data_IF_826350035432
#
_entry.id   IF_826350035432
#
_cell.length_a   1.000
_cell.length_b   1.000
_cell.length_c   1.000
_cell.angle_alpha   90.00
_cell.angle_beta   90.00
_cell.angle_gamma   90.00
#
_symmetry.space_group_name_H-M   'P 1'
#
loop_
_entity.id
_entity.type
_entity.pdbx_description
1 polymer ?
2 water ?
#
# COMPACT_ATOMS: atom_id res chain seq x y z
N UNK A 58 -13.54 -5.87 -9.54
CA UNK A 58 -12.38 -5.85 -10.43
C UNK A 58 -11.10 -5.94 -9.61
N UNK A 59 -10.44 -7.09 -9.67
CA UNK A 59 -9.31 -7.39 -8.82
C UNK A 59 -8.03 -7.56 -9.65
N UNK A 60 -6.93 -7.77 -8.94
CA UNK A 60 -5.63 -8.11 -9.52
C UNK A 60 -5.11 -9.34 -8.79
N UNK A 61 -4.99 -10.46 -9.49
CA UNK A 61 -4.46 -11.67 -8.89
C UNK A 61 -2.94 -11.62 -8.87
N UNK A 62 -2.36 -11.97 -7.73
CA UNK A 62 -0.92 -11.88 -7.51
C UNK A 62 -0.45 -13.19 -6.89
N UNK A 63 0.60 -13.77 -7.47
CA UNK A 63 1.14 -15.04 -7.02
C UNK A 63 2.57 -14.86 -6.56
N UNK A 64 2.90 -15.47 -5.42
CA UNK A 64 4.26 -15.51 -4.92
C UNK A 64 4.52 -16.86 -4.28
N UNK A 65 5.80 -17.17 -4.10
CA UNK A 65 6.25 -18.42 -3.49
C UNK A 65 7.12 -18.11 -2.30
N UNK A 66 6.93 -18.87 -1.22
CA UNK A 66 7.71 -18.68 -0.01
C UNK A 66 8.24 -20.02 0.48
N UNK A 67 9.50 -20.01 0.92
CA UNK A 67 10.10 -21.13 1.64
C UNK A 67 10.36 -20.76 3.10
N UNK A 68 9.86 -19.61 3.55
CA UNK A 68 10.15 -19.09 4.87
C UNK A 68 8.98 -18.21 5.31
N UNK A 69 8.57 -18.36 6.56
CA UNK A 69 7.43 -17.63 7.10
C UNK A 69 7.83 -16.86 8.35
N UNK A 70 7.30 -15.64 8.47
CA UNK A 70 7.44 -14.88 9.71
C UNK A 70 6.63 -15.55 10.80
N UNK A 71 7.22 -15.71 11.98
CA UNK A 71 6.56 -16.37 13.11
C UNK A 71 5.83 -15.29 13.90
N UNK A 72 4.51 -15.38 13.93
CA UNK A 72 3.70 -14.39 14.65
C UNK A 72 3.87 -14.56 16.15
N UNK A 73 3.73 -13.45 16.88
CA UNK A 73 4.01 -13.43 18.31
C UNK A 73 3.19 -14.45 19.09
N UNK A 74 1.98 -14.76 18.63
CA UNK A 74 1.09 -15.68 19.34
C UNK A 74 1.30 -17.13 18.93
N UNK A 75 2.27 -17.41 18.06
CA UNK A 75 2.48 -18.77 17.55
C UNK A 75 3.86 -19.31 17.83
N UNK A 76 4.72 -18.57 18.54
CA UNK A 76 6.10 -19.00 18.71
C UNK A 76 6.23 -20.27 19.55
N UNK A 77 5.14 -20.77 20.15
CA UNK A 77 5.22 -22.02 20.88
C UNK A 77 5.29 -23.23 19.97
N UNK A 78 4.82 -23.12 18.73
CA UNK A 78 4.86 -24.23 17.78
C UNK A 78 6.14 -24.24 16.95
N UNK A 79 7.03 -23.28 17.15
CA UNK A 79 8.20 -23.09 16.29
C UNK A 79 9.43 -23.51 17.09
N UNK A 80 9.91 -24.72 16.83
CA UNK A 80 11.14 -25.23 17.40
C UNK A 80 11.64 -26.37 16.52
N UNK A 81 12.93 -26.69 16.56
CA UNK A 81 13.46 -27.70 15.64
C UNK A 81 12.76 -29.04 15.85
N UNK A 82 12.26 -29.60 14.74
CA UNK A 82 11.58 -30.88 14.77
C UNK A 82 10.10 -30.82 15.05
N UNK A 83 9.55 -29.64 15.37
CA UNK A 83 8.13 -29.49 15.63
C UNK A 83 7.33 -30.03 14.46
N UNK A 84 6.54 -31.08 14.71
CA UNK A 84 5.78 -31.76 13.68
C UNK A 84 4.39 -31.14 13.59
N UNK A 85 4.01 -30.68 12.39
CA UNK A 85 2.77 -29.95 12.19
C UNK A 85 2.01 -30.52 11.00
N UNK A 86 0.71 -30.26 10.99
CA UNK A 86 -0.14 -30.65 9.87
C UNK A 86 0.32 -29.95 8.60
N UNK A 87 0.39 -30.72 7.51
CA UNK A 87 0.87 -30.19 6.25
C UNK A 87 0.02 -29.06 5.69
N UNK A 88 -1.22 -28.96 6.12
CA UNK A 88 -2.15 -27.95 5.63
C UNK A 88 -2.41 -26.85 6.66
N UNK A 89 -1.61 -26.79 7.73
CA UNK A 89 -1.81 -25.82 8.80
C UNK A 89 -0.78 -24.70 8.80
N UNK A 90 0.25 -24.77 7.94
CA UNK A 90 1.31 -23.77 7.94
C UNK A 90 1.06 -22.62 6.98
N UNK A 91 0.19 -22.80 5.99
CA UNK A 91 -0.03 -21.76 4.99
C UNK A 91 -0.77 -20.57 5.58
N UNK A 92 -1.80 -20.83 6.38
CA UNK A 92 -2.57 -19.79 7.05
C UNK A 92 -2.13 -19.58 8.50
N UNK A 93 -0.98 -20.13 8.89
CA UNK A 93 -0.44 -19.98 10.24
C UNK A 93 -1.37 -20.55 11.31
N UNK A 94 -2.31 -21.41 10.93
CA UNK A 94 -3.19 -22.06 11.89
C UNK A 94 -2.56 -23.38 12.36
N UNK A 95 -1.35 -23.26 12.90
CA UNK A 95 -0.54 -24.41 13.25
C UNK A 95 -1.34 -25.46 14.02
N UNK A 96 -1.29 -26.70 13.53
CA UNK A 96 -1.89 -27.84 14.22
C UNK A 96 -0.80 -28.85 14.53
N UNK A 97 -0.39 -28.99 15.79
CA UNK A 97 0.63 -29.99 16.11
C UNK A 97 0.16 -31.40 15.75
N UNK A 98 1.09 -32.21 15.25
CA UNK A 98 0.88 -33.63 15.04
C UNK A 98 1.60 -34.37 16.15
N UNK A 99 0.86 -35.16 16.92
CA UNK A 99 1.41 -35.85 18.08
C UNK A 99 2.10 -37.14 17.62
N UNK A 100 3.40 -37.23 17.87
CA UNK A 100 4.18 -38.39 17.43
C UNK A 100 5.41 -38.52 18.31
N UNK A 101 6.01 -39.71 18.29
CA UNK A 101 7.27 -39.96 18.98
C UNK A 101 8.41 -39.61 18.03
N UNK A 102 9.21 -38.63 18.40
CA UNK A 102 10.26 -38.10 17.54
C UNK A 102 11.63 -38.62 17.96
N UNK A 103 12.49 -38.81 16.97
CA UNK A 103 13.85 -39.28 17.21
C UNK A 103 14.75 -38.12 17.62
N UNK A 104 15.97 -38.42 18.08
CA UNK A 104 16.92 -37.34 18.37
C UNK A 104 17.25 -36.53 17.11
N UNK A 105 17.62 -35.27 17.32
CA UNK A 105 17.97 -34.39 16.22
C UNK A 105 19.28 -33.68 16.55
N UNK A 106 20.04 -33.37 15.51
CA UNK A 106 21.27 -32.60 15.61
C UNK A 106 21.08 -31.32 14.81
N UNK A 107 21.22 -30.18 15.49
CA UNK A 107 20.92 -28.88 14.91
C UNK A 107 22.16 -28.00 15.01
N UNK A 108 22.39 -27.18 13.98
CA UNK A 108 23.52 -26.27 13.95
C UNK A 108 23.07 -24.91 14.49
N UNK A 109 23.77 -24.44 15.51
CA UNK A 109 23.49 -23.13 16.11
C UNK A 109 24.54 -22.14 15.61
N UNK A 110 24.08 -21.08 14.94
CA UNK A 110 24.96 -20.09 14.35
C UNK A 110 24.66 -18.71 14.93
N UNK A 111 25.71 -18.00 15.33
CA UNK A 111 25.58 -16.61 15.78
C UNK A 111 26.24 -15.73 14.72
N UNK A 112 25.51 -15.30 13.69
CA UNK A 112 26.16 -14.64 12.55
C UNK A 112 26.80 -13.30 12.87
N UNK A 113 26.39 -12.63 13.95
CA UNK A 113 26.97 -11.34 14.27
C UNK A 113 28.41 -11.48 14.74
N UNK A 114 28.74 -12.59 15.39
CA UNK A 114 30.11 -12.87 15.84
C UNK A 114 30.79 -13.92 14.99
N UNK A 115 30.10 -14.48 14.00
CA UNK A 115 30.69 -15.45 13.07
C UNK A 115 31.17 -16.70 13.80
N UNK A 116 30.29 -17.26 14.63
CA UNK A 116 30.57 -18.49 15.36
C UNK A 116 29.45 -19.50 15.14
N UNK A 117 29.80 -20.78 15.32
CA UNK A 117 28.88 -21.87 15.09
C UNK A 117 29.20 -23.00 16.06
N UNK A 118 28.19 -23.82 16.35
CA UNK A 118 28.37 -25.03 17.14
C UNK A 118 27.31 -26.04 16.73
N UNK A 119 27.24 -27.14 17.47
CA UNK A 119 26.29 -28.21 17.19
C UNK A 119 25.72 -28.71 18.51
N UNK A 120 24.42 -28.52 18.71
CA UNK A 120 23.73 -29.00 19.89
C UNK A 120 22.84 -30.17 19.49
N UNK A 121 22.58 -31.05 20.46
CA UNK A 121 21.75 -32.22 20.26
C UNK A 121 20.53 -32.14 21.16
N UNK A 122 19.36 -32.36 20.58
CA UNK A 122 18.10 -32.45 21.30
C UNK A 122 17.62 -33.89 21.21
N UNK A 123 17.60 -34.58 22.34
CA UNK A 123 17.23 -36.00 22.34
C UNK A 123 15.74 -36.18 22.11
N UNK A 124 14.91 -35.37 22.80
CA UNK A 124 13.46 -35.41 22.66
C UNK A 124 13.00 -34.04 22.16
N UNK A 125 12.88 -33.86 20.85
CA UNK A 125 12.50 -32.54 20.31
C UNK A 125 11.27 -31.95 21.00
N UNK A 126 11.41 -30.72 21.46
CA UNK A 126 10.33 -29.98 22.10
C UNK A 126 10.82 -28.56 22.32
N UNK A 127 9.89 -27.66 22.62
CA UNK A 127 10.27 -26.27 22.87
C UNK A 127 11.11 -26.15 24.13
N UNK A 128 10.78 -26.94 25.16
CA UNK A 128 11.56 -26.88 26.39
C UNK A 128 12.97 -27.40 26.17
N UNK A 129 13.11 -28.55 25.50
CA UNK A 129 14.43 -29.09 25.21
C UNK A 129 15.24 -28.14 24.34
N UNK A 130 14.58 -27.46 23.40
CA UNK A 130 15.28 -26.48 22.57
C UNK A 130 15.74 -25.28 23.40
N UNK A 131 14.88 -24.77 24.28
CA UNK A 131 15.28 -23.65 25.12
C UNK A 131 16.43 -24.06 26.04
N UNK A 132 16.36 -25.25 26.62
CA UNK A 132 17.43 -25.72 27.51
C UNK A 132 18.72 -25.92 26.74
N UNK A 133 18.64 -26.50 25.53
CA UNK A 133 19.85 -26.76 24.76
C UNK A 133 20.56 -25.48 24.39
N UNK A 134 19.81 -24.46 23.96
CA UNK A 134 20.42 -23.21 23.53
C UNK A 134 21.05 -22.49 24.70
N UNK A 135 20.32 -22.37 25.81
CA UNK A 135 20.85 -21.64 26.96
C UNK A 135 22.11 -22.30 27.51
N UNK A 136 22.08 -23.63 27.67
CA UNK A 136 23.23 -24.33 28.23
C UNK A 136 24.44 -24.30 27.30
N UNK A 137 24.27 -23.86 26.05
CA UNK A 137 25.43 -23.53 25.22
C UNK A 137 25.84 -22.08 25.40
N UNK A 138 24.87 -21.16 25.35
CA UNK A 138 25.19 -19.74 25.40
C UNK A 138 25.74 -19.33 26.76
N UNK A 139 25.30 -19.98 27.83
CA UNK A 139 25.80 -19.61 29.16
C UNK A 139 27.31 -19.80 29.27
N UNK A 140 27.92 -20.56 28.36
CA UNK A 140 29.35 -20.81 28.39
C UNK A 140 30.09 -20.21 27.20
N UNK A 141 29.38 -19.60 26.25
CA UNK A 141 29.96 -19.17 24.99
C UNK A 141 29.76 -17.67 24.79
N UNK A 142 30.45 -17.14 23.78
CA UNK A 142 30.25 -15.76 23.38
C UNK A 142 28.90 -15.62 22.69
N UNK A 143 28.26 -14.46 22.90
CA UNK A 143 26.96 -14.16 22.30
C UNK A 143 27.01 -12.73 21.79
N UNK A 144 25.86 -12.20 21.41
CA UNK A 144 25.77 -10.89 20.78
C UNK A 144 24.68 -10.06 21.45
N UNK A 145 24.91 -8.75 21.52
CA UNK A 145 23.94 -7.85 22.11
C UNK A 145 22.91 -7.34 21.11
N UNK A 146 23.32 -7.09 19.86
CA UNK A 146 22.44 -6.54 18.84
C UNK A 146 22.25 -7.44 17.64
N UNK A 147 23.01 -8.53 17.51
CA UNK A 147 22.79 -9.45 16.42
C UNK A 147 23.16 -8.84 15.07
N UNK A 148 22.60 -9.45 14.01
CA UNK A 148 22.88 -9.06 12.64
C UNK A 148 21.71 -8.24 12.11
N UNK A 149 21.96 -6.97 11.81
CA UNK A 149 20.90 -6.07 11.37
C UNK A 149 20.67 -6.20 9.86
N UNK A 150 19.44 -5.90 9.45
CA UNK A 150 19.05 -5.95 8.05
C UNK A 150 17.69 -5.26 7.90
N UNK A 151 17.52 -4.55 6.78
CA UNK A 151 16.21 -3.98 6.48
C UNK A 151 16.00 -3.97 4.97
N UNK A 152 14.73 -3.89 4.58
CA UNK A 152 14.34 -3.90 3.17
C UNK A 152 13.12 -3.00 3.02
N UNK A 153 13.16 -2.11 2.02
CA UNK A 153 12.14 -1.09 1.83
C UNK A 153 11.46 -1.32 0.50
N UNK A 154 10.13 -1.41 0.52
CA UNK A 154 9.33 -1.69 -0.66
C UNK A 154 8.06 -0.84 -0.63
N UNK A 155 7.64 -0.37 -1.79
CA UNK A 155 6.38 0.36 -1.90
C UNK A 155 5.21 -0.63 -1.97
N UNK A 156 4.08 -0.21 -1.43
CA UNK A 156 2.87 -1.04 -1.46
C UNK A 156 1.66 -0.14 -1.49
N UNK A 157 0.59 -0.65 -2.11
CA UNK A 157 -0.66 0.09 -2.25
C UNK A 157 -1.81 -0.49 -1.46
N UNK A 158 -1.78 -1.79 -1.18
CA UNK A 158 -2.81 -2.47 -0.41
C UNK A 158 -2.15 -3.25 0.71
N UNK A 159 -2.77 -3.23 1.89
CA UNK A 159 -2.25 -3.97 3.04
C UNK A 159 -2.36 -5.47 2.86
N UNK A 160 -3.08 -5.93 1.83
CA UNK A 160 -3.06 -7.34 1.46
C UNK A 160 -1.76 -7.74 0.78
N UNK A 161 -1.01 -6.77 0.23
CA UNK A 161 0.27 -7.10 -0.37
C UNK A 161 1.32 -7.46 0.67
N UNK A 162 1.16 -7.01 1.92
CA UNK A 162 2.11 -7.34 2.97
C UNK A 162 2.15 -8.83 3.29
N UNK A 163 1.19 -9.61 2.77
CA UNK A 163 1.30 -11.06 2.85
C UNK A 163 2.67 -11.53 2.39
N UNK A 164 3.19 -10.89 1.33
CA UNK A 164 4.48 -11.31 0.77
C UNK A 164 5.59 -11.06 1.77
N UNK A 165 5.53 -9.95 2.50
CA UNK A 165 6.56 -9.67 3.49
C UNK A 165 6.54 -10.68 4.62
N UNK A 166 5.36 -11.19 4.98
CA UNK A 166 5.25 -12.23 6.00
C UNK A 166 5.55 -13.62 5.47
N UNK A 167 5.54 -13.80 4.15
CA UNK A 167 5.81 -15.09 3.57
C UNK A 167 4.74 -16.13 3.80
N UNK A 168 3.50 -15.71 4.03
CA UNK A 168 2.39 -16.63 4.25
C UNK A 168 1.10 -15.97 3.83
N UNK A 169 0.02 -16.75 3.81
CA UNK A 169 -1.31 -16.24 3.48
C UNK A 169 -2.02 -15.74 4.73
N UNK A 170 -1.31 -14.94 5.51
CA UNK A 170 -1.86 -14.36 6.73
C UNK A 170 -2.68 -13.12 6.37
N UNK A 171 -3.80 -12.92 7.05
CA UNK A 171 -4.65 -11.76 6.80
C UNK A 171 -3.87 -10.52 7.24
N UNK A 172 -2.97 -10.07 6.36
CA UNK A 172 -2.09 -8.95 6.69
C UNK A 172 -2.89 -7.68 6.95
N UNK A 173 -3.93 -7.43 6.16
CA UNK A 173 -4.71 -6.20 6.34
C UNK A 173 -5.38 -6.19 7.70
N UNK A 174 -6.01 -7.31 8.09
CA UNK A 174 -6.60 -7.40 9.42
C UNK A 174 -5.53 -7.30 10.50
N UNK A 175 -4.33 -7.82 10.23
CA UNK A 175 -3.23 -7.71 11.18
C UNK A 175 -2.80 -6.27 11.39
N UNK A 176 -2.87 -5.45 10.33
CA UNK A 176 -2.47 -4.04 10.39
C UNK A 176 -3.66 -3.11 10.59
N UNK A 177 -4.76 -3.60 11.14
CA UNK A 177 -5.86 -2.75 11.54
C UNK A 177 -6.84 -2.37 10.46
N UNK A 178 -6.74 -2.96 9.27
CA UNK A 178 -7.69 -2.68 8.20
C UNK A 178 -8.83 -3.70 8.25
N UNK A 179 -9.41 -4.02 7.11
CA UNK A 179 -10.43 -5.07 7.03
C UNK A 179 -11.74 -4.56 7.63
N UNK A 184 -16.71 -0.12 1.29
CA UNK A 184 -15.75 0.20 0.23
C UNK A 184 -14.51 -0.66 0.34
N UNK A 185 -13.78 -0.79 -0.78
CA UNK A 185 -12.49 -1.48 -0.76
C UNK A 185 -11.37 -0.58 -0.31
N UNK A 186 -11.61 0.74 -0.21
CA UNK A 186 -10.59 1.67 0.21
C UNK A 186 -10.10 1.41 1.63
N UNK A 187 -10.80 0.58 2.40
CA UNK A 187 -10.41 0.36 3.79
C UNK A 187 -9.06 -0.33 3.88
N UNK A 188 -8.79 -1.28 2.99
CA UNK A 188 -7.52 -1.98 2.95
C UNK A 188 -6.47 -1.33 2.10
N UNK A 189 -6.68 -0.09 1.66
CA UNK A 189 -5.78 0.60 0.76
C UNK A 189 -5.02 1.68 1.51
N UNK A 190 -3.77 1.92 1.10
CA UNK A 190 -3.01 3.03 1.64
C UNK A 190 -3.74 4.32 1.31
N UNK A 191 -3.91 5.17 2.32
CA UNK A 191 -4.71 6.39 2.17
C UNK A 191 -3.88 7.56 1.63
N UNK A 192 -2.74 7.85 2.25
CA UNK A 192 -1.91 8.96 1.82
C UNK A 192 -1.40 8.76 0.40
N UNK A 193 -0.64 9.74 -0.09
CA UNK A 193 -0.09 9.66 -1.44
C UNK A 193 0.69 8.37 -1.66
N UNK A 194 1.70 8.13 -0.82
CA UNK A 194 2.63 7.03 -1.00
C UNK A 194 2.62 6.12 0.22
N UNK A 195 2.83 4.83 -0.04
CA UNK A 195 2.93 3.84 1.01
C UNK A 195 4.17 2.99 0.87
N UNK A 196 4.92 2.85 1.95
CA UNK A 196 6.10 1.99 1.98
C UNK A 196 6.07 1.17 3.25
N UNK A 197 6.54 -0.07 3.16
CA UNK A 197 6.72 -0.90 4.34
C UNK A 197 8.20 -1.24 4.49
N UNK A 198 8.66 -1.31 5.73
CA UNK A 198 10.06 -1.54 6.06
C UNK A 198 10.13 -2.82 6.87
N UNK A 199 10.72 -3.86 6.30
CA UNK A 199 10.97 -5.11 7.01
C UNK A 199 12.41 -5.06 7.51
N UNK A 200 12.57 -4.80 8.80
CA UNK A 200 13.87 -4.74 9.46
C UNK A 200 13.91 -5.79 10.57
N UNK A 201 15.09 -6.37 10.78
CA UNK A 201 15.20 -7.41 11.77
C UNK A 201 16.65 -7.55 12.24
N UNK A 202 16.80 -8.06 13.45
CA UNK A 202 18.11 -8.37 14.03
C UNK A 202 18.12 -9.86 14.33
N UNK A 203 19.08 -10.58 13.75
CA UNK A 203 19.20 -12.02 13.94
C UNK A 203 20.23 -12.29 15.03
N UNK A 204 19.77 -12.87 16.14
CA UNK A 204 20.68 -13.19 17.24
C UNK A 204 21.36 -14.53 17.02
N UNK A 205 20.58 -15.55 16.68
CA UNK A 205 21.13 -16.86 16.37
C UNK A 205 20.12 -17.63 15.53
N UNK A 206 20.59 -18.70 14.90
CA UNK A 206 19.77 -19.52 14.03
C UNK A 206 19.98 -21.00 14.35
N UNK A 207 18.95 -21.80 14.11
CA UNK A 207 18.99 -23.24 14.30
C UNK A 207 18.61 -23.90 12.99
N UNK A 208 19.51 -24.73 12.46
CA UNK A 208 19.30 -25.41 11.18
C UNK A 208 19.53 -26.89 11.36
N UNK A 209 18.49 -27.69 11.13
CA UNK A 209 18.57 -29.12 11.31
C UNK A 209 19.40 -29.77 10.21
N UNK A 210 20.03 -30.90 10.55
CA UNK A 210 20.60 -31.77 9.53
C UNK A 210 19.50 -32.67 8.98
N UNK A 211 19.71 -33.15 7.75
CA UNK A 211 18.78 -34.10 7.15
C UNK A 211 18.74 -35.34 8.02
N UNK A 212 17.58 -35.72 8.56
CA UNK A 212 17.52 -36.95 9.38
C UNK A 212 18.04 -38.16 8.61
N UNK A 213 18.61 -39.10 9.36
CA UNK A 213 19.02 -40.39 8.81
C UNK A 213 17.78 -41.29 8.79
N UNK A 214 16.99 -41.13 7.74
CA UNK A 214 15.70 -41.78 7.68
C UNK A 214 14.61 -40.86 8.16
N UNK A 215 13.68 -41.37 8.97
CA UNK A 215 12.55 -40.58 9.41
C UNK A 215 12.86 -39.82 10.69
N UNK A 216 12.27 -38.63 10.81
CA UNK A 216 12.29 -37.89 12.07
C UNK A 216 11.40 -38.55 13.11
N UNK A 217 10.43 -39.36 12.68
CA UNK A 217 9.46 -39.99 13.56
C UNK A 217 9.91 -41.40 13.87
N UNK A 218 9.54 -41.88 15.07
CA UNK A 218 9.88 -43.22 15.50
C UNK A 218 8.84 -44.24 15.04
N UNK A 219 7.55 -43.95 15.25
CA UNK A 219 6.46 -44.83 14.84
C UNK A 219 5.54 -44.09 13.89
N UNK A 220 5.15 -44.76 12.81
CA UNK A 220 4.19 -44.17 11.87
C UNK A 220 2.76 -44.19 12.40
N UNK A 221 2.54 -44.69 13.62
CA UNK A 221 1.21 -44.69 14.23
C UNK A 221 0.96 -43.32 14.86
N UNK A 222 0.50 -42.40 14.02
CA UNK A 222 0.12 -41.06 14.46
C UNK A 222 -1.00 -40.56 13.56
N UNK A 223 -1.79 -39.64 14.09
CA UNK A 223 -2.96 -39.13 13.39
C UNK A 223 -2.61 -37.79 12.73
N UNK A 224 -2.36 -37.83 11.42
CA UNK A 224 -2.20 -36.63 10.62
C UNK A 224 -3.39 -36.42 9.69
N UNK A 225 -4.47 -37.19 9.88
CA UNK A 225 -5.70 -37.03 9.09
C UNK A 225 -5.42 -37.25 7.60
N UNK A 226 -4.57 -38.22 7.28
CA UNK A 226 -4.21 -38.50 5.91
C UNK A 226 -3.44 -37.40 5.22
N UNK A 227 -3.01 -36.37 5.95
CA UNK A 227 -2.26 -35.25 5.40
C UNK A 227 -0.78 -35.53 5.60
N UNK A 228 0.01 -35.41 4.54
CA UNK A 228 1.45 -35.57 4.68
C UNK A 228 1.99 -34.48 5.60
N UNK A 229 2.55 -34.83 6.75
CA UNK A 229 2.97 -33.81 7.71
C UNK A 229 4.29 -33.14 7.32
N UNK A 230 4.56 -32.00 7.97
CA UNK A 230 5.80 -31.26 7.80
C UNK A 230 6.38 -30.99 9.19
N UNK A 231 7.65 -30.62 9.21
CA UNK A 231 8.31 -30.29 10.47
C UNK A 231 9.21 -29.09 10.29
N UNK A 232 9.29 -28.27 11.36
CA UNK A 232 10.14 -27.09 11.37
C UNK A 232 11.59 -27.53 11.23
N UNK A 233 12.22 -27.17 10.12
CA UNK A 233 13.57 -27.62 9.82
C UNK A 233 14.65 -26.55 10.06
N UNK A 234 14.29 -25.27 10.02
CA UNK A 234 15.25 -24.22 10.34
C UNK A 234 14.49 -23.04 10.94
N UNK A 235 15.16 -22.34 11.86
CA UNK A 235 14.57 -21.20 12.56
C UNK A 235 15.63 -20.12 12.73
N UNK A 236 15.22 -18.88 12.54
CA UNK A 236 16.04 -17.72 12.86
C UNK A 236 15.41 -16.97 14.03
N UNK A 237 16.23 -16.58 14.99
CA UNK A 237 15.77 -15.96 16.23
C UNK A 237 16.25 -14.51 16.32
N UNK A 238 15.51 -13.71 17.07
CA UNK A 238 15.90 -12.34 17.32
C UNK A 238 14.72 -11.40 17.49
N UNK A 239 14.65 -10.38 16.65
CA UNK A 239 13.64 -9.33 16.75
C UNK A 239 13.35 -8.84 15.34
N UNK A 240 12.06 -8.68 15.00
CA UNK A 240 11.68 -8.27 13.66
C UNK A 240 10.49 -7.32 13.74
N UNK A 241 10.53 -6.30 12.88
CA UNK A 241 9.39 -5.41 12.71
C UNK A 241 9.07 -5.23 11.25
N UNK A 242 7.78 -5.03 10.98
CA UNK A 242 7.31 -4.65 9.66
C UNK A 242 6.55 -3.35 9.85
N UNK A 243 7.13 -2.26 9.37
CA UNK A 243 6.64 -0.91 9.63
C UNK A 243 6.00 -0.35 8.37
N UNK A 244 4.69 -0.10 8.42
CA UNK A 244 3.99 0.53 7.32
C UNK A 244 4.09 2.04 7.47
N UNK A 245 4.44 2.72 6.38
CA UNK A 245 4.63 4.15 6.36
C UNK A 245 3.76 4.74 5.27
N UNK A 246 2.94 5.73 5.62
CA UNK A 246 2.08 6.43 4.67
C UNK A 246 2.45 7.91 4.69
N UNK A 247 2.84 8.43 3.53
CA UNK A 247 3.30 9.80 3.41
C UNK A 247 2.61 10.48 2.23
N UNK A 248 2.19 11.72 2.43
CA UNK A 248 1.69 12.54 1.32
C UNK A 248 2.82 12.94 0.38
N UNK A 249 4.07 12.66 0.72
CA UNK A 249 5.19 12.96 -0.15
C UNK A 249 5.17 12.05 -1.38
N UNK A 250 5.92 12.48 -2.40
CA UNK A 250 6.07 11.65 -3.60
C UNK A 250 6.92 10.41 -3.27
N UNK A 251 6.73 9.37 -4.09
CA UNK A 251 7.34 8.08 -3.78
C UNK A 251 8.85 8.12 -3.94
N UNK A 252 9.35 8.81 -4.96
CA UNK A 252 10.80 8.91 -5.14
C UNK A 252 11.46 9.57 -3.95
N UNK A 253 10.84 10.63 -3.42
CA UNK A 253 11.38 11.31 -2.25
C UNK A 253 11.16 10.50 -0.98
N UNK A 254 9.97 9.90 -0.84
CA UNK A 254 9.67 9.10 0.33
C UNK A 254 10.66 7.95 0.48
N UNK A 255 10.89 7.21 -0.60
CA UNK A 255 11.81 6.07 -0.53
C UNK A 255 13.20 6.51 -0.11
N UNK A 256 13.66 7.66 -0.61
CA UNK A 256 15.00 8.15 -0.27
C UNK A 256 15.06 8.58 1.19
N UNK A 257 14.09 9.38 1.63
CA UNK A 257 14.06 9.82 3.02
C UNK A 257 13.98 8.63 3.96
N UNK A 258 13.19 7.61 3.59
CA UNK A 258 13.03 6.44 4.45
C UNK A 258 14.34 5.67 4.54
N UNK A 259 15.00 5.45 3.41
CA UNK A 259 16.29 4.74 3.44
C UNK A 259 17.32 5.51 4.23
N UNK A 260 17.32 6.84 4.11
CA UNK A 260 18.31 7.65 4.82
C UNK A 260 18.10 7.59 6.32
N UNK A 261 16.84 7.65 6.77
CA UNK A 261 16.57 7.66 8.20
C UNK A 261 16.81 6.30 8.84
N UNK A 262 16.65 5.22 8.08
CA UNK A 262 16.85 3.89 8.64
C UNK A 262 18.33 3.53 8.71
N UNK A 263 19.10 3.91 7.69
CA UNK A 263 20.55 3.74 7.78
C UNK A 263 21.12 4.51 8.97
N UNK A 264 20.48 5.63 9.35
CA UNK A 264 20.94 6.41 10.50
C UNK A 264 20.56 5.73 11.81
N UNK A 265 19.26 5.58 12.06
CA UNK A 265 18.81 5.12 13.37
C UNK A 265 19.03 3.62 13.54
N UNK A 266 18.41 2.81 12.68
CA UNK A 266 18.45 1.36 12.87
C UNK A 266 19.87 0.82 12.75
N UNK A 267 20.61 1.27 11.73
CA UNK A 267 21.98 0.79 11.53
C UNK A 267 22.96 1.54 12.44
N UNK A 268 23.23 2.80 12.11
CA UNK A 268 24.32 3.55 12.76
C UNK A 268 23.96 4.08 14.14
N UNK A 269 22.71 3.93 14.58
CA UNK A 269 22.28 4.37 15.90
C UNK A 269 22.40 5.87 16.08
N UNK A 270 22.49 6.62 14.98
CA UNK A 270 22.58 8.08 15.05
C UNK A 270 21.19 8.69 14.99
N UNK A 271 21.13 10.01 15.24
CA UNK A 271 19.86 10.72 15.19
C UNK A 271 20.03 12.15 14.68
N UNK A 272 21.03 12.38 13.83
CA UNK A 272 21.28 13.71 13.27
C UNK A 272 20.49 13.90 11.97
N UNK A 273 19.16 13.82 12.10
CA UNK A 273 18.30 13.95 10.94
C UNK A 273 18.26 15.38 10.45
N UNK A 274 18.10 15.53 9.14
CA UNK A 274 17.83 16.84 8.57
C UNK A 274 16.40 17.25 8.87
N UNK A 275 16.11 18.54 8.69
CA UNK A 275 14.73 19.01 8.88
C UNK A 275 13.79 18.34 7.88
N UNK A 276 14.30 18.01 6.69
CA UNK A 276 13.49 17.27 5.72
C UNK A 276 13.07 15.92 6.28
N UNK A 277 14.02 15.16 6.84
CA UNK A 277 13.70 13.87 7.43
C UNK A 277 12.82 14.03 8.67
N UNK A 278 13.10 15.04 9.50
CA UNK A 278 12.26 15.27 10.67
C UNK A 278 10.83 15.62 10.27
N UNK A 279 10.68 16.42 9.22
CA UNK A 279 9.34 16.76 8.75
C UNK A 279 8.64 15.56 8.15
N UNK A 280 9.39 14.69 7.45
CA UNK A 280 8.82 13.45 6.96
C UNK A 280 8.29 12.60 8.10
N UNK A 281 9.06 12.48 9.18
CA UNK A 281 8.65 11.64 10.30
C UNK A 281 7.43 12.22 11.00
N UNK A 282 7.42 13.53 11.22
CA UNK A 282 6.32 14.14 11.98
C UNK A 282 5.01 14.12 11.19
N UNK A 283 5.08 14.11 9.86
CA UNK A 283 3.91 14.12 9.01
C UNK A 283 3.49 12.78 8.47
N UNK A 284 4.19 11.72 8.81
CA UNK A 284 3.91 10.38 8.28
C UNK A 284 3.04 9.59 9.25
N UNK A 285 2.25 8.67 8.68
CA UNK A 285 1.47 7.73 9.46
C UNK A 285 2.23 6.42 9.57
N UNK A 286 2.40 5.94 10.80
CA UNK A 286 3.17 4.73 11.07
C UNK A 286 2.27 3.65 11.65
N UNK A 287 2.53 2.41 11.26
CA UNK A 287 1.75 1.26 11.72
C UNK A 287 2.70 0.07 11.75
N UNK A 288 3.16 -0.30 12.95
CA UNK A 288 4.19 -1.31 13.12
C UNK A 288 3.62 -2.58 13.70
N UNK A 289 4.04 -3.71 13.14
CA UNK A 289 3.88 -5.02 13.77
C UNK A 289 5.27 -5.52 14.13
N UNK A 290 5.52 -5.73 15.41
CA UNK A 290 6.84 -6.11 15.90
C UNK A 290 6.77 -7.50 16.53
N UNK A 291 7.67 -8.38 16.10
CA UNK A 291 7.80 -9.70 16.68
C UNK A 291 8.98 -9.67 17.65
N UNK A 292 8.69 -9.99 18.91
CA UNK A 292 9.73 -10.01 19.92
C UNK A 292 9.10 -10.14 21.30
N UNK A 293 9.96 -10.07 22.31
CA UNK A 293 9.46 -10.03 23.67
C UNK A 293 8.54 -8.85 23.91
N UNK A 294 8.78 -7.75 23.21
CA UNK A 294 7.95 -6.55 23.27
C UNK A 294 6.87 -6.54 22.19
N UNK A 295 6.68 -7.65 21.49
CA UNK A 295 5.76 -7.65 20.36
C UNK A 295 4.32 -7.84 20.78
N UNK A 296 3.43 -7.12 20.11
CA UNK A 296 1.99 -7.29 20.28
C UNK A 296 1.46 -8.32 19.29
N UNK A 297 0.22 -8.75 19.51
CA UNK A 297 -0.41 -9.68 18.58
C UNK A 297 -0.98 -8.97 17.36
N UNK A 298 -1.14 -7.65 17.43
CA UNK A 298 -1.61 -6.85 16.30
C UNK A 298 -0.67 -5.67 16.12
N UNK A 299 -0.86 -4.94 15.03
CA UNK A 299 -0.02 -3.79 14.73
C UNK A 299 -0.24 -2.68 15.76
N UNK A 300 0.45 -1.56 15.56
CA UNK A 300 0.34 -0.40 16.44
C UNK A 300 0.47 0.85 15.61
N UNK A 301 -0.55 1.71 15.65
CA UNK A 301 -0.59 2.93 14.84
C UNK A 301 -0.23 4.13 15.71
N UNK A 302 0.89 4.77 15.38
CA UNK A 302 1.34 5.98 16.07
C UNK A 302 1.66 7.04 15.03
N UNK A 303 1.96 8.26 15.52
CA UNK A 303 2.32 9.38 14.66
C UNK A 303 3.20 10.32 15.50
N UNK A 304 4.47 9.93 15.67
CA UNK A 304 5.39 10.73 16.47
C UNK A 304 6.85 10.46 16.19
N UNK A 305 7.66 11.52 16.23
CA UNK A 305 9.09 11.36 16.03
C UNK A 305 9.72 10.57 17.18
N UNK A 306 9.44 10.96 18.41
CA UNK A 306 9.96 10.21 19.55
C UNK A 306 9.41 8.80 19.56
N UNK A 307 8.14 8.63 19.18
CA UNK A 307 7.59 7.29 19.01
C UNK A 307 8.30 6.55 17.88
N UNK A 308 8.63 7.27 16.80
CA UNK A 308 9.38 6.65 15.71
C UNK A 308 10.78 6.25 16.17
N UNK A 309 11.40 7.08 17.02
CA UNK A 309 12.77 6.80 17.45
C UNK A 309 12.81 5.64 18.44
N UNK A 310 11.77 5.50 19.26
CA UNK A 310 11.73 4.38 20.21
C UNK A 310 11.57 3.05 19.50
N UNK A 311 10.73 2.99 18.47
CA UNK A 311 10.35 1.72 17.89
C UNK A 311 11.37 1.22 16.89
N UNK A 312 11.86 2.10 16.00
CA UNK A 312 12.84 1.69 15.01
C UNK A 312 14.20 1.37 15.62
N UNK A 313 14.38 1.64 16.90
CA UNK A 313 15.70 1.47 17.51
C UNK A 313 16.01 -0.01 17.70
N UNK A 314 17.31 -0.33 17.62
CA UNK A 314 17.77 -1.69 17.82
C UNK A 314 17.28 -2.25 19.16
N UNK A 315 16.93 -3.53 19.16
CA UNK A 315 16.68 -4.25 20.39
C UNK A 315 17.95 -4.86 20.95
N UNK A 316 17.83 -5.41 22.15
CA UNK A 316 18.96 -5.99 22.86
C UNK A 316 18.70 -7.45 23.17
N UNK A 317 19.76 -8.26 23.10
CA UNK A 317 19.70 -9.69 23.35
C UNK A 317 20.67 -10.05 24.47
N UNK A 318 20.34 -11.14 25.18
CA UNK A 318 21.16 -11.61 26.29
C UNK A 318 21.02 -13.12 26.38
N UNK A 319 21.83 -13.71 27.28
CA UNK A 319 21.76 -15.15 27.48
C UNK A 319 20.41 -15.57 28.03
N UNK A 320 19.75 -14.70 28.80
CA UNK A 320 18.44 -15.00 29.36
C UNK A 320 17.30 -14.68 28.41
N UNK A 321 17.44 -13.65 27.58
CA UNK A 321 16.50 -13.37 26.49
C UNK A 321 17.29 -13.33 25.19
N UNK A 322 17.51 -14.47 24.56
CA UNK A 322 18.37 -14.53 23.35
C UNK A 322 17.66 -14.28 22.03
N UNK A 323 16.43 -13.78 22.04
CA UNK A 323 15.69 -13.56 20.81
C UNK A 323 14.59 -14.60 20.64
N UNK A 324 13.50 -14.18 20.00
CA UNK A 324 12.35 -15.05 19.76
C UNK A 324 12.41 -15.58 18.34
N UNK A 325 11.69 -16.65 18.01
CA UNK A 325 11.59 -17.08 16.61
C UNK A 325 10.94 -15.98 15.77
N UNK A 326 11.63 -15.56 14.71
CA UNK A 326 11.16 -14.49 13.84
C UNK A 326 10.78 -15.02 12.47
N UNK A 327 11.52 -15.98 11.93
CA UNK A 327 11.10 -16.67 10.72
C UNK A 327 11.63 -18.10 10.74
N UNK A 328 10.91 -19.00 10.09
CA UNK A 328 11.24 -20.42 10.10
C UNK A 328 10.96 -21.04 8.74
N UNK A 329 11.56 -22.20 8.52
CA UNK A 329 11.39 -22.99 7.30
C UNK A 329 10.96 -24.40 7.67
N UNK A 330 10.34 -25.09 6.71
CA UNK A 330 9.77 -26.40 6.94
C UNK A 330 10.28 -27.41 5.94
N UNK A 331 10.35 -28.67 6.38
CA UNK A 331 10.61 -29.81 5.52
C UNK A 331 9.45 -30.79 5.61
N UNK A 332 9.39 -31.72 4.66
CA UNK A 332 8.40 -32.78 4.68
C UNK A 332 8.90 -33.96 5.51
N UNK A 333 8.01 -34.55 6.29
CA UNK A 333 8.36 -35.77 7.02
C UNK A 333 8.60 -36.92 6.07
N UNK A 334 7.95 -36.92 4.91
CA UNK A 334 7.98 -38.05 3.99
C UNK A 334 9.41 -38.31 3.50
N UNK A 335 10.03 -37.31 2.89
CA UNK A 335 11.32 -37.44 2.24
C UNK A 335 12.35 -36.45 2.76
N UNK A 336 12.02 -35.70 3.81
CA UNK A 336 12.91 -34.69 4.37
C UNK A 336 13.25 -33.60 3.35
N UNK A 337 12.41 -33.42 2.35
CA UNK A 337 12.63 -32.41 1.32
C UNK A 337 12.12 -31.06 1.77
N UNK A 338 12.66 -29.97 1.23
CA UNK A 338 12.23 -28.64 1.67
C UNK A 338 10.83 -28.30 1.21
N UNK A 339 10.15 -27.48 2.00
CA UNK A 339 8.76 -27.10 1.73
C UNK A 339 8.74 -25.71 1.10
N UNK A 340 7.96 -25.57 0.04
CA UNK A 340 7.72 -24.29 -0.61
C UNK A 340 6.25 -24.21 -0.97
N UNK A 341 5.62 -23.08 -0.68
CA UNK A 341 4.21 -22.88 -0.94
C UNK A 341 4.01 -21.81 -1.99
N UNK A 342 3.14 -22.07 -2.95
CA UNK A 342 2.75 -21.10 -3.97
C UNK A 342 1.45 -20.44 -3.52
N UNK A 343 1.48 -19.13 -3.32
CA UNK A 343 0.34 -18.39 -2.82
C UNK A 343 -0.28 -17.57 -3.94
N UNK A 344 -1.59 -17.36 -3.85
CA UNK A 344 -2.33 -16.53 -4.78
C UNK A 344 -3.36 -15.72 -4.01
N UNK A 345 -3.31 -14.40 -4.14
CA UNK A 345 -4.30 -13.54 -3.51
C UNK A 345 -4.69 -12.45 -4.50
N UNK A 346 -5.92 -11.96 -4.37
CA UNK A 346 -6.50 -10.98 -5.27
C UNK A 346 -6.57 -9.63 -4.58
N UNK A 347 -6.12 -8.58 -5.26
CA UNK A 347 -6.18 -7.22 -4.76
C UNK A 347 -7.32 -6.51 -5.49
N UNK A 348 -8.40 -6.23 -4.76
CA UNK A 348 -9.50 -5.45 -5.33
C UNK A 348 -8.99 -4.09 -5.75
N UNK A 349 -9.01 -3.80 -7.05
CA UNK A 349 -8.58 -2.51 -7.54
C UNK A 349 -9.30 -1.41 -6.79
N UNK A 350 -8.60 -0.39 -6.30
CA UNK A 350 -9.29 0.71 -5.61
C UNK A 350 -10.03 1.58 -6.61
N UNK A 351 -10.97 2.39 -6.16
CA UNK A 351 -11.72 3.25 -7.08
C UNK A 351 -10.87 4.39 -7.60
N UNK A 352 -11.32 4.96 -8.71
CA UNK A 352 -10.76 6.18 -9.27
C UNK A 352 -11.78 7.30 -9.14
N UNK A 353 -11.34 8.44 -8.63
CA UNK A 353 -12.17 9.62 -8.47
C UNK A 353 -11.73 10.68 -9.46
N UNK A 354 -12.69 11.27 -10.18
CA UNK A 354 -12.40 12.27 -11.20
C UNK A 354 -13.24 13.51 -10.93
N UNK A 355 -12.65 14.68 -11.14
CA UNK A 355 -13.30 15.96 -10.94
C UNK A 355 -13.07 16.82 -12.17
N UNK A 356 -14.14 17.39 -12.71
CA UNK A 356 -14.04 18.34 -13.82
C UNK A 356 -13.90 19.75 -13.24
N UNK A 357 -12.93 20.50 -13.74
CA UNK A 357 -12.65 21.84 -13.24
C UNK A 357 -12.39 22.76 -14.43
N UNK A 358 -12.80 24.01 -14.27
CA UNK A 358 -12.52 25.06 -15.24
C UNK A 358 -11.39 25.93 -14.71
N UNK A 359 -10.34 26.11 -15.53
CA UNK A 359 -9.18 26.88 -15.14
C UNK A 359 -8.82 27.88 -16.23
N UNK A 360 -7.99 28.86 -15.86
CA UNK A 360 -7.61 29.95 -16.75
C UNK A 360 -8.84 30.64 -17.32
N UNK A 361 -9.84 30.83 -16.47
CA UNK A 361 -11.10 31.42 -16.89
C UNK A 361 -10.91 32.87 -17.30
N UNK A 362 -11.50 33.24 -18.44
CA UNK A 362 -11.42 34.60 -18.96
C UNK A 362 -12.81 35.05 -19.39
N UNK A 363 -13.23 36.21 -18.89
CA UNK A 363 -14.51 36.81 -19.24
C UNK A 363 -14.22 38.09 -20.02
N UNK A 364 -14.45 38.05 -21.32
CA UNK A 364 -14.12 39.15 -22.22
C UNK A 364 -15.41 39.88 -22.59
N UNK A 365 -15.38 41.21 -22.50
CA UNK A 365 -16.52 42.05 -22.86
C UNK A 365 -16.06 43.02 -23.94
N UNK A 366 -16.57 42.83 -25.16
CA UNK A 366 -16.32 43.75 -26.28
C UNK A 366 -17.56 44.63 -26.41
N UNK A 367 -17.50 45.82 -25.82
CA UNK A 367 -18.66 46.69 -25.70
C UNK A 367 -18.53 47.87 -26.64
N UNK A 368 -19.63 48.18 -27.34
CA UNK A 368 -19.76 49.38 -28.18
C UNK A 368 -20.99 50.14 -27.70
N UNK A 369 -20.88 50.87 -26.60
CA UNK A 369 -22.05 51.62 -26.10
C UNK A 369 -22.50 52.71 -27.06
N UNK A 370 -21.66 53.12 -28.01
CA UNK A 370 -22.07 54.10 -29.01
C UNK A 370 -22.91 53.47 -30.12
N UNK A 371 -22.85 52.16 -30.28
CA UNK A 371 -23.61 51.49 -31.32
C UNK A 371 -24.58 50.47 -30.79
N UNK A 372 -24.78 50.46 -29.47
CA UNK A 372 -25.72 49.55 -28.85
C UNK A 372 -25.47 48.09 -29.16
N UNK A 373 -24.22 47.65 -29.05
CA UNK A 373 -23.86 46.25 -29.19
C UNK A 373 -22.85 45.91 -28.10
N UNK A 374 -23.12 44.83 -27.37
CA UNK A 374 -22.29 44.41 -26.24
C UNK A 374 -22.07 42.91 -26.38
N UNK A 375 -20.83 42.52 -26.65
CA UNK A 375 -20.46 41.13 -26.91
C UNK A 375 -19.65 40.61 -25.73
N UNK A 376 -20.22 39.63 -25.01
CA UNK A 376 -19.57 39.05 -23.84
C UNK A 376 -19.26 37.58 -24.14
N UNK A 377 -17.98 37.24 -24.14
CA UNK A 377 -17.51 35.88 -24.40
C UNK A 377 -16.82 35.37 -23.14
N UNK A 378 -17.27 34.20 -22.67
CA UNK A 378 -16.64 33.52 -21.54
C UNK A 378 -15.94 32.27 -22.04
N UNK A 379 -14.73 32.03 -21.54
CA UNK A 379 -13.90 30.92 -21.97
C UNK A 379 -13.21 30.32 -20.76
N UNK A 380 -12.67 29.12 -20.96
CA UNK A 380 -11.95 28.42 -19.90
C UNK A 380 -11.31 27.17 -20.50
N UNK A 381 -10.28 26.68 -19.82
CA UNK A 381 -9.61 25.44 -20.18
C UNK A 381 -10.17 24.34 -19.27
N UNK A 382 -10.91 23.41 -19.86
CA UNK A 382 -11.46 22.31 -19.09
C UNK A 382 -10.35 21.34 -18.68
N UNK A 383 -10.46 20.79 -17.48
CA UNK A 383 -9.43 19.92 -16.93
C UNK A 383 -10.08 18.93 -15.98
N UNK A 384 -9.71 17.65 -16.12
CA UNK A 384 -10.14 16.62 -15.19
C UNK A 384 -8.96 16.26 -14.30
N UNK A 385 -9.23 16.13 -12.99
CA UNK A 385 -8.23 15.77 -12.00
C UNK A 385 -8.54 14.40 -11.43
N UNK A 386 -7.50 13.60 -11.23
CA UNK A 386 -7.64 12.22 -10.79
C UNK A 386 -7.24 12.10 -9.33
N UNK A 387 -7.97 11.28 -8.58
CA UNK A 387 -7.73 11.08 -7.17
C UNK A 387 -7.96 9.62 -6.81
N UNK A 388 -7.24 9.16 -5.79
CA UNK A 388 -7.35 7.79 -5.32
C UNK A 388 -8.40 7.60 -4.24
N UNK A 389 -8.82 8.69 -3.58
CA UNK A 389 -9.83 8.64 -2.54
C UNK A 389 -10.63 9.94 -2.57
N UNK A 390 -11.60 10.06 -1.68
CA UNK A 390 -12.39 11.28 -1.61
C UNK A 390 -11.65 12.43 -0.92
N UNK A 391 -10.48 12.16 -0.34
CA UNK A 391 -9.66 13.20 0.28
C UNK A 391 -8.82 13.96 -0.75
N UNK A 392 -9.04 13.72 -2.04
CA UNK A 392 -8.31 14.41 -3.11
C UNK A 392 -6.80 14.17 -2.99
N UNK A 393 -6.43 12.93 -2.72
CA UNK A 393 -5.04 12.51 -2.82
C UNK A 393 -4.77 12.27 -4.31
N UNK A 394 -3.89 13.03 -4.95
CA UNK A 394 -3.70 12.83 -6.40
C UNK A 394 -3.27 11.41 -6.72
N UNK A 395 -3.64 10.97 -7.92
CA UNK A 395 -3.26 9.65 -8.41
C UNK A 395 -3.11 9.73 -9.92
N UNK A 396 -2.20 8.92 -10.45
CA UNK A 396 -2.13 8.78 -11.90
C UNK A 396 -3.30 7.93 -12.37
N UNK A 397 -3.97 8.30 -13.45
CA UNK A 397 -5.15 7.55 -13.89
C UNK A 397 -4.79 6.13 -14.26
N UNK A 398 -5.77 5.24 -14.16
CA UNK A 398 -5.56 3.85 -14.49
C UNK A 398 -5.64 3.66 -16.01
N UNK A 399 -4.89 2.71 -16.55
CA UNK A 399 -4.92 2.50 -18.01
C UNK A 399 -6.28 2.02 -18.49
N UNK A 400 -6.63 2.43 -19.71
CA UNK A 400 -7.79 1.94 -20.44
C UNK A 400 -9.11 2.45 -19.88
N UNK A 401 -9.09 3.47 -19.03
CA UNK A 401 -10.31 4.17 -18.66
C UNK A 401 -10.61 5.21 -19.72
N UNK A 402 -11.87 5.29 -20.12
CA UNK A 402 -12.34 6.26 -21.12
C UNK A 402 -13.13 7.33 -20.39
N UNK A 403 -12.51 8.48 -20.18
CA UNK A 403 -13.15 9.57 -19.47
C UNK A 403 -14.07 10.33 -20.42
N UNK A 404 -15.32 10.46 -20.03
CA UNK A 404 -16.37 11.00 -20.89
C UNK A 404 -16.86 12.33 -20.32
N UNK A 405 -16.91 13.34 -21.18
CA UNK A 405 -17.33 14.69 -20.81
C UNK A 405 -18.53 15.06 -21.68
N UNK A 406 -19.63 15.43 -21.04
CA UNK A 406 -20.83 15.83 -21.75
C UNK A 406 -20.77 17.33 -22.06
N UNK A 407 -20.95 17.66 -23.33
CA UNK A 407 -21.12 19.05 -23.77
C UNK A 407 -22.58 19.22 -24.18
N UNK A 408 -23.33 20.00 -23.41
CA UNK A 408 -24.70 20.35 -23.75
C UNK A 408 -24.71 21.81 -24.19
N UNK A 409 -25.06 22.03 -25.45
CA UNK A 409 -25.01 23.35 -26.06
C UNK A 409 -26.40 23.96 -26.17
N UNK A 410 -26.49 25.24 -25.86
CA UNK A 410 -27.73 26.02 -26.01
C UNK A 410 -27.42 27.19 -26.93
N UNK A 411 -27.95 27.16 -28.14
CA UNK A 411 -27.64 28.14 -29.17
C UNK A 411 -28.91 28.84 -29.62
N UNK A 412 -28.78 30.13 -29.94
CA UNK A 412 -29.91 30.95 -30.34
C UNK A 412 -29.38 32.18 -31.05
N UNK A 413 -30.20 32.75 -31.93
CA UNK A 413 -29.79 33.95 -32.66
C UNK A 413 -31.02 34.59 -33.29
N UNK A 414 -30.94 35.91 -33.49
CA UNK A 414 -31.98 36.68 -34.15
C UNK A 414 -31.35 37.89 -34.79
N UNK A 415 -31.69 38.14 -36.05
CA UNK A 415 -31.15 39.32 -36.73
C UNK A 415 -31.59 40.59 -36.03
N UNK A 416 -32.75 40.57 -35.37
CA UNK A 416 -33.29 41.73 -34.69
C UNK A 416 -33.23 41.53 -33.18
N UNK A 417 -32.88 42.55 -32.41
CA UNK A 417 -32.87 42.41 -30.96
C UNK A 417 -34.22 41.93 -30.43
N UNK A 418 -34.17 40.92 -29.57
CA UNK A 418 -35.35 40.39 -28.89
C UNK A 418 -35.17 40.65 -27.41
N UNK A 419 -36.15 41.33 -26.79
CA UNK A 419 -36.01 41.81 -25.42
C UNK A 419 -36.60 40.79 -24.45
N UNK A 420 -35.83 39.73 -24.22
CA UNK A 420 -36.18 38.74 -23.22
C UNK A 420 -35.80 39.24 -21.83
N UNK A 421 -36.68 39.02 -20.85
CA UNK A 421 -36.41 39.41 -19.47
C UNK A 421 -35.53 38.40 -18.74
N UNK A 422 -35.21 37.27 -19.37
CA UNK A 422 -34.41 36.23 -18.75
C UNK A 422 -33.98 35.24 -19.82
N UNK A 423 -32.82 34.62 -19.61
CA UNK A 423 -32.37 33.60 -20.55
C UNK A 423 -33.19 32.33 -20.47
N UNK A 424 -33.90 32.11 -19.35
CA UNK A 424 -34.81 30.98 -19.25
C UNK A 424 -36.06 31.15 -20.10
N UNK A 425 -36.19 32.27 -20.82
CA UNK A 425 -37.31 32.51 -21.72
C UNK A 425 -36.95 32.30 -23.19
N UNK A 426 -35.67 32.14 -23.50
CA UNK A 426 -35.20 32.08 -24.90
C UNK A 426 -35.52 30.70 -25.47
N UNK A 427 -36.06 30.62 -26.69
CA UNK A 427 -36.29 29.30 -27.32
C UNK A 427 -35.00 28.71 -27.91
N UNK A 428 -34.23 28.06 -27.04
CA UNK A 428 -32.92 27.58 -27.42
C UNK A 428 -33.02 26.34 -28.32
N UNK A 429 -32.05 26.22 -29.22
CA UNK A 429 -31.83 25.01 -29.99
C UNK A 429 -30.73 24.22 -29.30
N UNK A 430 -31.06 23.01 -28.84
CA UNK A 430 -30.20 22.25 -27.95
C UNK A 430 -29.51 21.14 -28.72
N UNK A 431 -28.25 20.90 -28.38
CA UNK A 431 -27.46 19.83 -28.98
C UNK A 431 -26.50 19.30 -27.92
N UNK A 432 -26.27 17.99 -27.93
CA UNK A 432 -25.44 17.35 -26.93
C UNK A 432 -24.45 16.40 -27.60
N UNK A 433 -23.28 16.28 -26.99
CA UNK A 433 -22.25 15.36 -27.44
C UNK A 433 -21.37 15.00 -26.25
N UNK A 434 -20.60 13.93 -26.40
CA UNK A 434 -19.72 13.44 -25.34
C UNK A 434 -18.29 13.39 -25.88
N UNK A 435 -17.40 14.11 -25.23
CA UNK A 435 -15.97 14.01 -25.52
C UNK A 435 -15.39 12.82 -24.76
N UNK A 436 -14.41 12.16 -25.37
CA UNK A 436 -13.80 10.97 -24.78
C UNK A 436 -12.28 11.18 -24.72
N UNK A 437 -11.73 11.04 -23.51
CA UNK A 437 -10.30 11.14 -23.26
C UNK A 437 -9.78 9.80 -22.77
N UNK A 438 -8.71 9.30 -23.38
CA UNK A 438 -8.12 8.03 -22.98
C UNK A 438 -6.60 8.09 -23.09
N UNK A 439 -5.94 7.21 -22.35
CA UNK A 439 -4.48 7.00 -22.45
C UNK A 439 -3.72 8.16 -21.79
N UNK A 440 -4.10 8.48 -20.56
CA UNK A 440 -3.64 9.69 -19.87
C UNK A 440 -2.80 9.38 -18.64
N UNK A 441 -1.96 8.35 -18.72
CA UNK A 441 -1.31 7.76 -17.55
C UNK A 441 0.03 8.41 -17.22
N UNK A 442 0.19 9.71 -17.48
CA UNK A 442 1.45 10.38 -17.20
C UNK A 442 1.29 11.58 -16.26
N UNK A 443 0.07 11.91 -15.86
CA UNK A 443 -0.13 13.07 -14.99
C UNK A 443 -1.41 12.87 -14.19
N UNK A 444 -1.50 13.60 -13.07
CA UNK A 444 -2.63 13.50 -12.16
C UNK A 444 -3.76 14.42 -12.62
N UNK A 445 -3.69 14.86 -13.87
CA UNK A 445 -4.74 15.67 -14.46
C UNK A 445 -4.62 15.57 -15.98
N UNK A 446 -5.65 16.06 -16.66
CA UNK A 446 -5.67 16.03 -18.13
C UNK A 446 -6.57 17.14 -18.65
N UNK A 447 -6.11 17.82 -19.69
CA UNK A 447 -6.89 18.88 -20.32
C UNK A 447 -7.89 18.28 -21.29
N UNK A 448 -9.07 18.90 -21.38
CA UNK A 448 -10.15 18.43 -22.23
C UNK A 448 -10.34 19.44 -23.36
N UNK A 449 -9.94 19.06 -24.56
CA UNK A 449 -10.09 19.93 -25.72
C UNK A 449 -11.48 19.76 -26.31
N UNK A 450 -12.14 20.88 -26.58
CA UNK A 450 -13.46 20.89 -27.19
C UNK A 450 -13.52 21.61 -28.53
N UNK A 451 -12.46 22.34 -28.90
CA UNK A 451 -12.44 23.14 -30.11
C UNK A 451 -11.19 22.81 -30.92
N UNK A 452 -11.16 23.33 -32.15
CA UNK A 452 -9.99 23.20 -33.02
C UNK A 452 -9.02 24.34 -32.77
N UNK A 453 -7.73 24.00 -32.65
CA UNK A 453 -6.66 24.99 -32.55
C UNK A 453 -6.70 25.77 -31.23
N UNK A 454 -7.05 25.09 -30.14
CA UNK A 454 -7.07 25.74 -28.84
C UNK A 454 -7.40 24.75 -27.73
N UNK A 455 -6.77 24.92 -26.57
CA UNK A 455 -7.15 24.17 -25.38
C UNK A 455 -8.27 24.85 -24.60
N UNK A 456 -8.66 26.06 -25.01
CA UNK A 456 -9.77 26.75 -24.37
C UNK A 456 -11.11 26.27 -24.93
N UNK A 457 -12.10 26.18 -24.07
CA UNK A 457 -13.47 25.84 -24.45
C UNK A 457 -14.37 27.04 -24.21
N UNK A 458 -15.27 27.30 -25.17
CA UNK A 458 -16.25 28.37 -24.99
C UNK A 458 -17.27 27.94 -23.94
N UNK A 459 -17.38 28.73 -22.87
CA UNK A 459 -18.44 28.52 -21.89
C UNK A 459 -19.68 29.30 -22.28
N UNK A 460 -19.51 30.56 -22.70
CA UNK A 460 -20.63 31.44 -22.98
C UNK A 460 -20.23 32.47 -24.03
N UNK A 461 -21.21 32.88 -24.82
CA UNK A 461 -21.02 33.90 -25.84
C UNK A 461 -22.38 34.57 -26.07
N UNK A 462 -22.54 35.79 -25.57
CA UNK A 462 -23.81 36.50 -25.60
C UNK A 462 -23.60 37.87 -26.22
N UNK A 463 -24.31 38.16 -27.29
CA UNK A 463 -24.34 39.47 -27.92
C UNK A 463 -25.74 40.04 -27.79
N UNK A 464 -25.82 41.31 -27.41
CA UNK A 464 -27.11 41.95 -27.13
C UNK A 464 -27.03 43.41 -27.53
N UNK A 465 -28.11 44.15 -27.24
CA UNK A 465 -28.16 45.56 -27.53
C UNK A 465 -29.28 45.93 -28.49
N UNK A 466 -29.62 47.21 -28.55
CA UNK A 466 -30.67 47.69 -29.43
C UNK A 466 -30.15 48.40 -30.66
N UNK A 467 -28.83 48.60 -30.73
CA UNK A 467 -28.22 49.30 -31.85
C UNK A 467 -28.02 50.77 -31.56
N UNK A 468 -27.54 51.48 -32.59
CA UNK A 468 -27.38 52.94 -32.47
C UNK A 468 -28.64 53.57 -31.91
N UNK A 469 -29.79 53.23 -32.48
CA UNK A 469 -31.07 53.61 -31.88
C UNK A 469 -31.32 52.74 -30.66
N UNK A 470 -31.69 53.37 -29.55
CA UNK A 470 -31.86 52.67 -28.28
C UNK A 470 -30.61 51.85 -27.97
N UNK A 471 -29.46 52.51 -27.71
CA UNK A 471 -28.21 51.79 -27.42
C UNK A 471 -28.14 51.25 -25.99
N UNK A 472 -29.19 50.55 -25.58
CA UNK A 472 -29.29 50.01 -24.22
C UNK A 472 -28.51 48.70 -24.16
N UNK A 473 -28.05 48.28 -22.98
CA UNK A 473 -27.41 46.97 -22.87
C UNK A 473 -28.43 45.85 -22.75
N UNK A 474 -29.51 45.94 -23.52
CA UNK A 474 -30.62 45.01 -23.45
C UNK A 474 -30.99 44.56 -24.86
N UNK A 475 -31.91 43.61 -24.93
CA UNK A 475 -32.17 42.90 -26.16
C UNK A 475 -31.36 41.62 -26.23
N UNK A 476 -31.47 40.94 -27.37
CA UNK A 476 -30.71 39.71 -27.58
C UNK A 476 -30.57 39.47 -29.07
N UNK A 477 -29.34 39.17 -29.49
CA UNK A 477 -29.01 38.94 -30.89
C UNK A 477 -28.40 37.57 -31.15
N UNK A 478 -27.63 37.04 -30.22
CA UNK A 478 -27.02 35.72 -30.39
C UNK A 478 -26.58 35.20 -29.03
N UNK A 479 -26.92 33.94 -28.73
CA UNK A 479 -26.55 33.29 -27.49
C UNK A 479 -26.03 31.90 -27.81
N UNK A 480 -24.87 31.55 -27.26
CA UNK A 480 -24.35 30.19 -27.31
C UNK A 480 -23.80 29.84 -25.94
N UNK A 481 -24.38 28.84 -25.30
CA UNK A 481 -24.03 28.44 -23.95
C UNK A 481 -23.68 26.96 -23.95
N UNK A 482 -22.49 26.63 -23.44
CA UNK A 482 -22.01 25.25 -23.36
C UNK A 482 -21.87 24.88 -21.89
N UNK A 483 -22.59 23.84 -21.47
CA UNK A 483 -22.48 23.31 -20.12
C UNK A 483 -21.71 22.00 -20.19
N UNK A 484 -20.79 21.80 -19.24
CA UNK A 484 -19.90 20.65 -19.24
C UNK A 484 -19.98 19.91 -17.91
N UNK A 485 -19.98 18.59 -17.98
CA UNK A 485 -19.97 17.74 -16.79
C UNK A 485 -19.37 16.40 -17.17
N UNK A 486 -18.97 15.65 -16.14
CA UNK A 486 -18.48 14.30 -16.36
C UNK A 486 -19.65 13.35 -16.55
N UNK A 487 -19.43 12.33 -17.38
CA UNK A 487 -20.44 11.32 -17.68
C UNK A 487 -20.13 10.08 -16.84
N UNK A 488 -21.15 9.55 -16.18
CA UNK A 488 -20.95 8.40 -15.31
C UNK A 488 -20.38 7.22 -16.08
N UNK A 489 -19.43 6.53 -15.46
CA UNK A 489 -18.76 5.39 -16.05
C UNK A 489 -18.57 4.33 -14.98
N UNK A 490 -18.39 3.08 -15.42
CA UNK A 490 -18.22 1.98 -14.50
C UNK A 490 -16.83 1.92 -13.89
N UNK A 491 -15.88 2.71 -14.39
CA UNK A 491 -14.50 2.64 -13.94
C UNK A 491 -14.06 3.85 -13.12
N UNK A 492 -14.93 4.83 -12.89
CA UNK A 492 -14.56 5.95 -12.03
C UNK A 492 -15.80 6.54 -11.37
N UNK A 493 -15.56 7.21 -10.24
CA UNK A 493 -16.58 7.91 -9.48
C UNK A 493 -16.37 9.40 -9.67
N UNK A 494 -17.43 10.11 -10.05
CA UNK A 494 -17.34 11.53 -10.34
C UNK A 494 -17.42 12.31 -9.03
N UNK A 495 -16.61 13.36 -8.93
CA UNK A 495 -16.65 14.31 -7.82
C UNK A 495 -17.00 15.68 -8.39
N UNK A 496 -18.16 16.21 -8.01
CA UNK A 496 -18.64 17.50 -8.46
C UNK A 496 -18.88 18.40 -7.26
N UNK A 497 -18.23 19.56 -7.24
CA UNK A 497 -18.46 20.53 -6.17
C UNK A 497 -19.60 21.47 -6.57
#
# INVERSE_FOLDING_TARGET
GSHMTDNLPDRSSVTNNMARVELPVINITSFGTKPSFLNIQKSASTKSLNLIAENSGDTETKEFESSESVVLNHLNRYVFPGSLLMGNSIQDLNYKPVFASLNPITVSLSIPAINQNTAITITNPSLSATRAAVYNYLKTADFTQNGQLSYSIQQFSSYDELKVAFGSNVNSRNLFGKNSSSTNVEEGMVARQSGFYVKFYQTSFTLDMDVPNGSLVKDNNFDSEGIEPVYVSSISYGRMGILAIETNEKAEDAKRIINETFNKLFYKKQTNFSQEEKSFIEGADFNLYLVGGDGSTASQSFKGYEAFVNHVSQGTFSKDQPGVPIFCSYSYLKDNSPVKTKFKFDIKRPPLYVKLVKENMKDINFNDPDGGIYDNKKEAILKIYFYKNRSLVPTLPNPYINFKIREKKKKWQSIAPVYYSSLDQVPFNISERILTKQNTLQNIFATIQTQDNTEFSLISRIIRGGGRQNPVPAGFRAIEINDYELVEDSNYIIIKD
#
